data_IF_209181737123
#
_entry.id   IF_209181737123
#
_cell.length_a   1.000
_cell.length_b   1.000
_cell.length_c   1.000
_cell.angle_alpha   90.00
_cell.angle_beta   90.00
_cell.angle_gamma   90.00
#
_symmetry.space_group_name_H-M   'P 1'
#
loop_
_entity.id
_entity.type
_entity.pdbx_description
1 polymer ?
#
# COMPACT_ATOMS: atom_id res chain seq x y z
N UNK A 1 11.52 19.41 -7.83
CA UNK A 1 11.16 18.58 -7.44
C UNK A 1 11.61 18.32 -7.04
N UNK A 2 11.40 17.20 -5.71
CA UNK A 2 12.61 16.71 -5.10
C UNK A 2 11.99 15.16 -5.46
N UNK A 3 12.69 13.78 -5.43
CA UNK A 3 12.20 12.46 -5.69
C UNK A 3 10.67 12.11 -5.26
N UNK A 4 10.84 12.72 -3.42
CA UNK A 4 9.32 12.60 -2.88
C UNK A 4 8.12 13.67 -3.77
N UNK A 5 8.32 14.53 -4.02
CA UNK A 5 7.26 14.88 -4.96
C UNK A 5 6.92 14.13 -6.28
N UNK A 6 7.96 13.82 -6.91
CA UNK A 6 7.30 13.16 -7.48
C UNK A 6 6.68 11.62 -7.82
N UNK A 7 7.11 11.00 -6.74
CA UNK A 7 6.36 9.59 -5.82
C UNK A 7 4.68 10.13 -5.65
N UNK A 8 4.86 11.31 -4.90
CA UNK A 8 3.70 11.84 -4.55
C UNK A 8 2.57 11.98 -5.43
N UNK A 9 3.09 13.34 -6.55
CA UNK A 9 2.29 13.36 -8.17
C UNK A 9 2.14 12.48 -8.89
N UNK A 10 2.63 11.03 -8.62
CA UNK A 10 2.06 10.23 -9.44
C UNK A 10 1.35 9.03 -8.43
N UNK A 11 1.19 9.03 -7.59
CA UNK A 11 -0.13 8.24 -6.44
C UNK A 11 -0.87 9.15 -6.77
N UNK A 12 -0.60 10.38 -6.02
CA UNK A 12 -2.09 11.71 -6.23
C UNK A 12 -3.05 11.57 -7.61
N UNK A 13 -2.18 11.34 -8.76
CA UNK A 13 -3.22 11.68 -9.86
C UNK A 13 -3.82 10.57 -10.35
N UNK A 14 -3.53 9.23 -9.67
CA UNK A 14 -4.18 8.01 -9.60
C UNK A 14 -5.44 8.32 -9.17
N UNK A 15 -5.07 8.74 -7.84
CA UNK A 15 -6.19 9.35 -6.77
C UNK A 15 -7.14 9.78 -6.67
N UNK A 16 -6.94 10.91 -7.76
CA UNK A 16 -7.65 12.15 -8.03
C UNK A 16 -8.38 11.37 -9.27
N UNK A 17 -7.95 10.23 -9.99
CA UNK A 17 -9.07 10.18 -11.20
C UNK A 17 -9.67 9.23 -10.87
N UNK A 18 -9.57 8.19 -9.71
CA UNK A 18 -10.03 7.73 -8.95
C UNK A 18 -11.46 8.03 -8.24
N UNK A 19 -10.98 9.16 -7.82
CA UNK A 19 -11.73 10.04 -6.80
C UNK A 19 -13.22 10.53 -8.14
N UNK A 20 -12.74 11.11 -9.24
CA UNK A 20 -13.55 11.70 -9.92
C UNK A 20 -14.00 10.67 -11.05
N UNK A 21 -14.22 9.71 -10.84
CA UNK A 21 -15.21 8.13 -10.96
C UNK A 21 -14.23 8.11 -12.57
N UNK A 22 -13.02 7.89 -12.57
CA UNK A 22 -12.29 8.04 -14.03
C UNK A 22 -11.87 6.70 -14.14
N UNK A 23 -11.26 6.14 -14.91
CA UNK A 23 -10.69 4.52 -15.18
C UNK A 23 -9.83 3.92 -14.46
N UNK A 24 -10.16 3.33 -13.36
CA UNK A 24 -8.34 2.68 -12.78
C UNK A 24 -8.21 1.22 -12.08
N UNK A 25 -7.61 0.61 -12.19
CA UNK A 25 -6.87 -0.72 -12.08
C UNK A 25 -6.59 -0.85 -10.67
N UNK A 26 -7.84 -1.80 -9.77
CA UNK A 26 -7.31 -2.11 -8.64
C UNK A 26 -6.18 -2.59 -8.43
N UNK A 27 -5.66 -2.13 -6.74
CA UNK A 27 -4.03 -2.18 -6.15
C UNK A 27 -3.72 -2.13 -4.88
N UNK A 28 -4.56 -3.22 -4.35
CA UNK A 28 -5.40 -4.84 -4.63
C UNK A 28 -7.42 -4.19 -4.90
N UNK A 29 -7.19 -2.95 -3.94
CA UNK A 29 -8.70 -2.15 -4.11
C UNK A 29 -8.56 -0.42 -4.99
N UNK A 30 -9.93 -0.07 -5.44
CA UNK A 30 -10.04 1.33 -5.87
C UNK A 30 -9.18 2.08 -4.92
N UNK A 31 -9.42 1.90 -3.83
CA UNK A 31 -8.47 2.91 -2.55
C UNK A 31 -7.18 3.59 -2.55
N UNK A 32 -6.72 1.76 -3.34
CA UNK A 32 -5.22 1.90 -2.84
C UNK A 32 -4.75 1.97 -4.26
N UNK A 33 -5.63 2.33 -5.07
CA UNK A 33 -4.82 1.90 -6.91
C UNK A 33 -3.52 2.59 -7.35
N UNK A 34 -3.35 3.91 -6.51
CA UNK A 34 -2.59 4.80 -6.75
C UNK A 34 -1.02 4.34 -5.92
N UNK A 35 -0.95 3.42 -5.36
CA UNK A 35 0.47 2.98 -4.85
C UNK A 35 1.70 2.09 -5.58
N UNK A 36 1.11 1.12 -6.21
CA UNK A 36 1.88 0.32 -7.40
C UNK A 36 2.40 0.83 -8.32
N UNK A 37 1.30 1.98 -9.26
CA UNK A 37 1.95 2.38 -10.61
C UNK A 37 2.65 3.27 -9.74
N UNK A 38 2.46 4.35 -8.59
CA UNK A 38 3.52 5.28 -8.65
C UNK A 38 4.37 5.09 -8.15
N UNK A 39 5.27 3.36 -7.71
CA UNK A 39 6.49 2.83 -7.39
C UNK A 39 6.99 2.51 -8.82
N UNK A 40 6.29 1.95 -9.63
CA UNK A 40 6.85 1.59 -10.55
C UNK A 40 7.35 2.78 -11.76
N UNK A 41 6.48 3.94 -11.64
CA UNK A 41 6.95 5.09 -12.15
C UNK A 41 7.66 6.13 -11.49
N UNK A 42 8.60 5.45 -10.45
CA UNK A 42 9.55 5.94 -10.03
C UNK A 42 10.82 5.08 -10.36
N UNK A 43 10.42 4.14 -10.47
CA UNK A 43 11.36 3.07 -10.99
C UNK A 43 11.91 2.98 -12.46
N UNK A 44 10.57 3.35 -13.42
CA UNK A 44 10.83 3.82 -14.79
C UNK A 44 11.81 5.18 -15.31
N UNK A 45 11.36 6.89 -14.14
CA UNK A 45 12.09 7.48 -14.32
C UNK A 45 13.29 8.25 -13.71
N UNK A 46 13.95 6.75 -12.11
CA UNK A 46 14.96 7.59 -11.53
C UNK A 46 15.95 6.43 -11.50
N UNK A 47 15.64 4.96 -11.36
CA UNK A 47 16.18 3.91 -11.67
C UNK A 47 16.85 3.22 -13.04
N UNK A 48 15.81 2.59 -13.89
CA UNK A 48 15.53 2.36 -15.41
C UNK A 48 14.26 2.66 -15.86
N UNK A 49 14.75 2.38 -16.91
CA UNK A 49 13.76 2.34 -17.80
C UNK A 49 12.71 1.40 -17.99
N UNK A 50 11.57 0.94 -17.53
CA UNK A 50 10.72 -0.03 -17.83
C UNK A 50 10.61 -0.98 -19.08
N UNK A 51 10.94 -2.14 -18.96
CA UNK A 51 10.72 -2.67 -20.44
C UNK A 51 9.46 -4.12 -20.01
N UNK A 52 9.27 -5.10 -20.80
CA UNK A 52 8.23 -5.94 -20.41
C UNK A 52 8.66 -6.66 -19.38
N UNK A 53 9.93 -7.01 -19.51
CA UNK A 53 10.66 -8.10 -18.57
C UNK A 53 10.64 -7.35 -16.95
N UNK A 54 10.81 -6.28 -16.94
CA UNK A 54 10.64 -5.70 -15.96
C UNK A 54 9.03 -5.48 -15.16
N UNK A 55 8.31 -5.13 -16.04
CA UNK A 55 6.92 -4.98 -15.48
C UNK A 55 5.89 -6.21 -15.28
N UNK A 56 6.56 -7.18 -16.25
CA UNK A 56 6.58 -8.56 -15.73
C UNK A 56 6.88 -9.03 -13.91
N UNK A 57 7.63 -8.66 -14.06
CA UNK A 57 8.38 -9.06 -12.97
C UNK A 57 7.84 -8.53 -11.65
N UNK A 58 8.03 -7.80 -11.60
CA UNK A 58 7.15 -6.22 -11.18
C UNK A 58 6.04 -7.08 -10.25
N UNK A 59 5.02 -7.06 -11.67
CA UNK A 59 3.54 -7.64 -11.54
C UNK A 59 3.40 -9.19 -10.76
N UNK A 60 4.19 -9.84 -11.13
CA UNK A 60 4.49 -11.21 -10.64
C UNK A 60 4.55 -10.92 -9.30
N UNK A 61 5.29 -10.33 -8.58
CA UNK A 61 6.11 -10.39 -7.37
C UNK A 61 4.65 -9.48 -6.45
N UNK A 62 4.28 -8.63 -6.84
CA UNK A 62 3.09 -7.30 -6.31
C UNK A 62 1.97 -8.45 -6.54
N UNK A 63 1.84 -9.55 -7.17
CA UNK A 63 0.76 -10.12 -7.25
C UNK A 63 0.75 -12.05 -6.19
N UNK A 64 1.56 -11.90 -5.97
CA UNK A 64 2.39 -12.61 -5.07
C UNK A 64 2.30 -11.96 -3.44
N UNK A 65 2.42 -11.32 -3.19
CA UNK A 65 2.65 -10.80 -1.83
C UNK A 65 1.20 -10.42 -1.40
N UNK A 66 0.21 -9.67 -2.57
CA UNK A 66 -0.91 -9.33 -2.23
C UNK A 66 -2.01 -10.80 -2.14
N UNK A 67 -1.65 -12.33 -2.95
CA UNK A 67 -1.80 -13.45 -2.39
C UNK A 67 -1.72 -13.64 -1.04
N UNK A 68 -0.43 -13.72 -0.48
CA UNK A 68 -0.23 -13.74 0.70
C UNK A 68 -1.20 -13.53 2.04
N UNK A 69 -1.78 -11.91 1.49
CA UNK A 69 -2.20 -11.11 2.35
C UNK A 69 -3.66 -11.93 2.39
N UNK A 70 -4.37 -11.81 1.03
CA UNK A 70 -5.90 -12.23 0.81
C UNK A 70 -6.21 -14.28 1.18
N UNK A 71 -4.65 -14.61 1.45
CA UNK A 71 -5.37 -16.11 1.79
C UNK A 71 -4.92 -16.47 3.18
N UNK A 72 -3.95 -15.62 3.82
CA UNK A 72 -3.87 -16.25 5.17
C UNK A 72 -4.66 -14.33 6.18
N UNK A 73 -5.48 -13.56 5.43
CA UNK A 73 -5.68 -12.67 6.64
C UNK A 73 -6.88 -12.03 5.67
N UNK A 74 -6.48 -10.96 5.23
CA UNK A 74 -7.89 -9.78 4.65
C UNK A 74 -7.16 -8.91 3.51
N UNK A 75 -8.05 -8.46 2.12
CA UNK A 75 -7.68 -7.42 1.61
C UNK A 75 -8.92 -6.17 1.71
N UNK A 76 -9.70 -6.36 2.30
CA UNK A 76 -11.09 -5.43 2.45
C UNK A 76 -10.99 -4.23 3.47
N UNK A 77 -10.69 -3.34 3.11
CA UNK A 77 -11.44 -2.11 4.18
C UNK A 77 -12.48 -1.88 5.07
N UNK A 78 -13.63 -3.06 4.82
CA UNK A 78 -14.74 -3.16 5.44
C UNK A 78 -14.35 -4.61 6.65
N UNK A 79 -13.11 -5.84 6.71
CA UNK A 79 -12.69 -6.25 7.84
C UNK A 79 -11.80 -6.01 8.54
N UNK A 80 -10.61 -5.48 7.75
CA UNK A 80 -9.29 -5.31 8.91
C UNK A 80 -9.39 -3.88 8.60
N UNK A 81 -9.70 -3.03 8.20
CA UNK A 81 -9.49 -1.69 7.86
C UNK A 81 -8.29 -1.43 6.68
N UNK A 82 -8.16 -0.33 6.91
CA UNK A 82 -7.58 0.36 5.27
C UNK A 82 -5.88 0.00 5.41
N UNK A 83 -5.43 -1.01 6.93
CA UNK A 83 -4.06 -1.29 6.56
C UNK A 83 -4.35 -2.97 5.07
N UNK A 84 -5.75 -3.27 5.57
CA UNK A 84 -5.79 -4.56 4.05
C UNK A 84 -5.96 -3.85 2.77
N UNK A 85 -5.96 -2.55 2.51
CA UNK A 85 -6.00 -1.68 1.22
C UNK A 85 -4.75 -1.36 0.96
N UNK A 86 -4.61 -0.41 1.65
CA UNK A 86 -3.53 0.81 1.48
C UNK A 86 -1.86 -0.05 1.97
N UNK A 87 -2.20 -0.65 2.99
CA UNK A 87 -0.94 -1.40 3.77
C UNK A 87 -0.64 -2.19 2.99
N UNK A 88 -1.35 -3.51 1.88
CA UNK A 88 -1.24 -4.20 1.40
C UNK A 88 -0.80 -3.39 0.03
N UNK A 89 -1.05 -2.66 -0.55
CA UNK A 89 -0.60 -2.22 -1.87
C UNK A 89 0.82 -1.48 -1.55
N UNK A 90 0.87 -0.63 -0.11
CA UNK A 90 2.30 -0.55 -0.13
C UNK A 90 3.48 -1.35 0.07
N UNK A 91 3.14 -2.43 0.93
CA UNK A 91 3.80 -4.12 0.87
C UNK A 91 4.39 -4.75 -0.57
N UNK A 92 2.91 -4.94 -1.02
CA UNK A 92 3.07 -5.39 -2.45
C UNK A 92 4.06 -4.90 -3.47
N UNK A 93 3.92 -3.12 -3.50
CA UNK A 93 4.67 -2.80 -4.38
C UNK A 93 6.19 -2.17 -3.60
N UNK A 94 6.55 -2.24 -2.36
CA UNK A 94 7.77 -2.67 -1.85
C UNK A 94 8.64 -3.56 -2.14
N UNK A 95 8.22 -4.92 -2.10
CA UNK A 95 8.41 -6.41 -2.85
C UNK A 95 8.59 -6.30 -4.33
N UNK A 96 7.64 -5.35 -5.14
CA UNK A 96 8.36 -5.53 -6.45
C UNK A 96 9.39 -4.39 -6.66
N UNK A 97 9.04 -3.62 -5.85
CA UNK A 97 10.61 -2.66 -6.44
C UNK A 97 12.13 -3.71 -5.83
N UNK A 98 11.97 -4.21 -4.19
CA UNK A 98 12.62 -4.73 -4.50
C UNK A 98 13.78 -6.04 -5.38
N UNK A 99 12.43 -6.57 -5.89
CA UNK A 99 12.99 -7.31 -6.85
C UNK A 99 13.42 -6.68 -8.29
N UNK A 100 12.80 -5.80 -8.41
CA UNK A 100 13.51 -5.17 -9.76
C UNK A 100 14.90 -4.20 -9.67
N UNK A 101 15.10 -4.36 -7.96
CA UNK A 101 16.62 -3.82 -7.44
C UNK A 101 17.74 -4.93 -7.10
N UNK A 102 17.02 -6.08 -7.50
CA UNK A 102 17.71 -7.06 -7.60
C UNK A 102 18.07 -7.67 -6.12
N UNK A 103 17.10 -7.72 -5.05
CA UNK A 103 17.12 -8.52 -4.43
C UNK A 103 16.97 -9.42 -4.25
N UNK A 104 17.23 -10.44 -3.24
CA UNK A 104 17.37 -12.15 -3.03
C UNK A 104 15.92 -11.83 -2.73
N UNK A 105 15.23 -13.34 -2.89
CA UNK A 105 13.38 -13.53 -2.01
C UNK A 105 13.52 -13.53 -0.54
N UNK A 106 14.52 -13.58 0.42
CA UNK A 106 14.46 -12.99 1.96
C UNK A 106 14.14 -11.55 1.45
N UNK A 107 14.92 -10.19 0.76
CA UNK A 107 14.76 -9.44 1.14
C UNK A 107 13.40 -8.55 0.12
N UNK A 108 13.07 -9.68 -1.16
CA UNK A 108 11.66 -9.18 -0.86
C UNK A 108 11.15 -9.51 -0.19
N UNK A 109 10.52 -10.45 0.94
CA UNK A 109 9.55 -10.75 1.69
C UNK A 109 10.06 -9.58 2.68
N UNK A 110 11.13 -9.06 3.33
CA UNK A 110 11.79 -8.21 4.19
C UNK A 110 11.25 -6.59 3.69
N UNK A 111 10.97 -6.58 2.49
CA UNK A 111 10.77 -5.31 1.86
C UNK A 111 8.83 -5.24 2.06
N UNK A 112 8.37 -6.35 2.00
CA UNK A 112 6.80 -6.43 1.98
C UNK A 112 6.61 -6.45 3.52
N UNK A 113 7.54 -6.94 4.43
CA UNK A 113 7.59 -6.54 6.00
C UNK A 113 7.13 -5.33 6.81
N UNK A 114 8.25 -4.19 6.02
CA UNK A 114 8.64 -3.47 6.60
C UNK A 114 7.18 -2.24 5.78
N UNK A 115 6.96 -2.77 4.53
CA UNK A 115 6.44 -1.70 4.02
C UNK A 115 4.49 -1.86 4.53
N UNK A 116 4.38 -3.34 5.30
CA UNK A 116 2.70 -3.37 6.28
C UNK A 116 3.06 -3.53 7.49
N UNK A 117 3.99 -3.61 8.25
CA UNK A 117 4.54 -2.87 9.39
C UNK A 117 4.12 -1.47 9.80
N UNK A 118 4.61 -0.65 9.04
CA UNK A 118 3.99 0.56 9.00
C UNK A 118 2.91 1.10 8.44
N UNK A 119 1.92 0.09 8.28
CA UNK A 119 0.21 0.59 8.55
C UNK A 119 -0.35 -0.43 9.02
N UNK A 120 0.00 -1.25 9.62
CA UNK A 120 -0.66 -1.91 11.20
C UNK A 120 -1.18 -1.27 11.98
N UNK A 121 -2.68 -1.17 12.34
CA UNK A 121 -3.60 -0.82 13.16
C UNK A 121 -4.51 0.13 12.20
N UNK A 122 -3.99 0.76 10.55
CA UNK A 122 -4.36 1.86 10.32
C UNK A 122 -6.40 1.57 9.57
N UNK A 123 -6.88 2.26 10.67
CA UNK A 123 -8.54 2.20 10.23
C UNK A 123 -9.23 2.61 8.80
N UNK A 124 -10.16 2.52 8.67
CA UNK A 124 -11.18 2.66 7.00
C UNK A 124 -12.54 3.67 7.69
N UNK A 125 -12.01 5.06 7.67
CA UNK A 125 -12.93 5.53 8.15
C UNK A 125 -13.14 7.33 7.59
N UNK A 126 -13.27 7.40 6.10
CA UNK A 126 -13.23 8.61 5.02
C UNK A 126 -13.96 9.42 5.69
N UNK A 127 -13.70 11.07 5.12
CA UNK A 127 -14.57 11.94 5.13
C UNK A 127 -15.99 11.55 4.66
N UNK A 128 -17.27 11.52 5.02
CA UNK A 128 -18.32 11.56 4.28
C UNK A 128 -18.62 10.59 2.99
N UNK A 129 -18.01 9.11 3.67
CA UNK A 129 -18.08 7.58 2.87
C UNK A 129 -16.88 8.03 1.54
N UNK A 130 -16.84 9.31 1.33
CA UNK A 130 -16.12 9.15 0.30
C UNK A 130 -14.26 9.10 -0.10
N UNK A 131 -13.81 8.33 -1.58
CA UNK A 131 -12.83 7.79 -1.37
C UNK A 131 -11.64 8.88 -1.94
N UNK A 132 -11.54 10.43 -0.82
CA UNK A 132 -10.84 11.27 -0.75
C UNK A 132 -10.01 11.35 -0.14
N UNK A 133 -10.66 12.22 1.21
CA UNK A 133 -9.91 12.09 2.58
C UNK A 133 -10.52 11.08 3.71
N UNK A 134 -9.30 10.21 4.30
CA UNK A 134 -7.75 10.52 3.67
C UNK A 134 -6.91 9.43 2.58
N UNK A 135 -7.82 8.88 1.65
CA UNK A 135 -7.57 8.23 0.88
C UNK A 135 -6.21 8.79 -0.24
N UNK A 136 -6.62 9.79 -0.89
CA UNK A 136 -5.10 10.37 -1.61
C UNK A 136 -4.23 10.58 -0.92
N UNK A 137 -4.04 11.05 0.45
CA UNK A 137 -3.10 11.51 0.94
C UNK A 137 -1.95 10.09 1.16
N UNK A 138 -2.88 9.22 2.03
CA UNK A 138 -3.00 7.94 1.81
C UNK A 138 -1.85 7.17 1.29
N UNK A 139 -2.72 7.01 -0.27
CA UNK A 139 -1.52 6.33 -1.49
C UNK A 139 -0.08 6.75 -1.54
N UNK A 140 -0.17 8.51 -1.87
CA UNK A 140 1.39 9.20 -1.91
C UNK A 140 2.20 9.40 -0.86
N UNK A 141 1.66 9.04 0.75
CA UNK A 141 2.45 8.31 1.81
C UNK A 141 2.96 7.23 1.69
N UNK A 142 2.42 6.13 1.77
CA UNK A 142 2.27 4.80 1.35
C UNK A 142 3.30 4.57 -0.08
N UNK A 143 3.15 4.84 -1.00
CA UNK A 143 4.09 4.65 -1.72
C UNK A 143 5.38 5.04 -1.72
N UNK A 144 5.70 6.97 -0.90
CA UNK A 144 6.96 6.64 -0.57
C UNK A 144 7.38 6.05 0.34
N UNK A 145 6.89 5.34 1.98
CA UNK A 145 7.21 3.92 2.99
C UNK A 145 7.49 2.80 1.57
N UNK A 146 6.78 2.32 0.73
CA UNK A 146 7.23 1.10 -0.23
C UNK A 146 8.78 1.67 -0.70
N UNK A 147 8.79 2.89 -0.70
CA UNK A 147 10.14 3.17 -1.94
C UNK A 147 11.30 2.98 -0.81
N UNK A 148 11.13 3.62 0.31
CA UNK A 148 11.98 3.48 1.55
C UNK A 148 12.24 1.91 2.41
N UNK A 149 10.89 1.54 2.04
CA UNK A 149 10.83 -0.16 2.57
C UNK A 149 11.91 -0.79 1.52
N UNK A 150 12.16 -0.92 0.27
CA UNK A 150 12.79 -1.77 -0.43
C UNK A 150 14.42 -1.10 -0.07
N UNK A 151 14.70 -0.34 -0.13
CA UNK A 151 15.75 0.46 0.20
C UNK A 151 16.43 -0.70 1.66
N UNK A 152 15.74 0.25 2.22
CA UNK A 152 15.91 -0.70 3.76
C UNK A 152 16.29 -2.03 3.80
N UNK A 153 15.22 -2.84 3.27
CA UNK A 153 15.59 -4.57 3.15
C UNK A 153 17.31 -4.81 2.09
N UNK A 154 16.88 -3.65 1.37
CA UNK A 154 18.30 -4.23 0.31
C UNK A 154 19.90 -3.63 1.14
N UNK A 155 19.18 -2.85 1.98
CA UNK A 155 20.87 -2.32 2.89
C UNK A 155 20.89 -2.51 4.12
N UNK A 156 19.69 -3.89 4.55
CA UNK A 156 19.99 -4.78 5.69
C UNK A 156 21.14 -5.56 6.22
N UNK A 157 21.85 -5.51 7.23
CA UNK A 157 23.02 -6.63 6.95
C UNK A 157 22.46 -7.26 8.63
N UNK A 158 21.48 -6.88 8.97
CA UNK A 158 20.78 -7.99 10.51
C UNK A 158 19.39 -9.01 9.65
N UNK A 159 19.36 -10.00 10.33
CA UNK A 159 18.18 -10.80 10.28
C UNK A 159 16.83 -9.95 11.00
N UNK A 160 15.73 -9.91 10.21
CA UNK A 160 14.38 -9.68 11.09
C UNK A 160 14.26 -10.03 11.57
N UNK A 161 13.82 -9.64 12.94
CA UNK A 161 13.30 -9.94 13.90
C UNK A 161 11.47 -11.04 14.22
N UNK A 162 10.73 -9.81 12.87
CA UNK A 162 9.85 -10.20 12.71
C UNK A 162 9.28 -10.26 11.48
N UNK A 163 8.95 -11.84 10.69
CA UNK A 163 9.15 -12.15 9.52
C UNK A 163 7.57 -11.22 9.11
N UNK A 164 7.34 -11.94 7.20
CA UNK A 164 6.03 -11.43 6.75
C UNK A 164 5.21 -12.22 7.30
N UNK A 165 5.23 -13.76 7.66
CA UNK A 165 4.29 -14.43 8.14
C UNK A 165 3.58 -13.99 9.67
N UNK A 166 4.63 -13.45 10.62
CA UNK A 166 4.05 -12.79 11.67
C UNK A 166 3.25 -11.85 11.39
N UNK A 167 3.90 -10.74 10.60
CA UNK A 167 3.09 -9.39 10.20
C UNK A 167 1.40 -9.97 9.53
N UNK A 168 1.89 -10.62 8.80
CA UNK A 168 0.44 -10.70 8.34
C UNK A 168 -0.86 -11.40 9.03
N UNK A 169 -0.43 -12.02 10.09
CA UNK A 169 -1.16 -12.82 11.50
C UNK A 169 -1.24 -11.32 12.25
N UNK A 170 -0.33 -10.78 12.53
CA UNK A 170 -0.93 -9.13 13.34
C UNK A 170 -1.53 -8.45 12.74
N UNK A 171 -1.95 -8.07 11.14
CA UNK A 171 -2.46 -7.32 10.55
C UNK A 171 -4.32 -8.26 10.71
N UNK A 172 -4.34 -9.50 10.57
CA UNK A 172 -5.84 -10.50 10.28
C UNK A 172 -5.86 -10.28 12.40
N UNK A 173 -5.29 -10.60 13.12
CA UNK A 173 -5.77 -10.00 14.87
C UNK A 173 -6.20 -8.65 14.73
N UNK A 174 -5.12 -8.01 14.52
CA UNK A 174 -5.61 -6.23 14.73
C UNK A 174 -7.13 -5.95 13.87
N UNK A 175 -6.90 -6.45 13.03
CA UNK A 175 -8.29 -6.50 12.07
C UNK A 175 -9.75 -6.59 12.85
N UNK A 176 -9.44 -7.85 13.32
CA UNK A 176 -10.60 -8.94 14.01
C UNK A 176 -11.00 -7.74 15.19
N UNK A 177 -9.81 -6.87 15.87
CA UNK A 177 -10.07 -6.86 17.09
C UNK A 177 -10.81 -4.82 16.95
N UNK A 178 -10.39 -4.32 15.62
CA UNK A 178 -10.78 -3.58 14.92
C UNK A 178 -12.35 -3.07 15.40
N UNK A 179 -12.68 -2.27 16.03
CA UNK A 179 -14.30 -2.17 16.12
C UNK A 179 -14.66 -1.62 14.59
N UNK A 180 -16.21 -2.19 14.45
CA UNK A 180 -16.75 -1.97 13.59
C UNK A 180 -16.43 -0.79 13.07
N UNK A 181 -16.96 0.41 13.93
CA UNK A 181 -17.16 1.79 13.19
C UNK A 181 -16.10 2.39 13.12
N UNK A 182 -15.04 1.41 13.12
CA UNK A 182 -13.67 2.49 12.34
C UNK A 182 -13.01 1.13 11.28
N UNK A 183 -13.88 0.58 10.72
CA UNK A 183 -13.79 0.20 9.09
C UNK A 183 -14.65 0.97 8.37
N UNK A 184 -14.81 -0.17 7.16
CA UNK A 184 -15.42 1.27 5.92
C UNK A 184 -17.09 1.25 6.28
N UNK A 185 -17.49 1.77 6.82
CA UNK A 185 -18.87 2.73 7.21
C UNK A 185 -19.04 3.75 7.46
N UNK A 186 -18.14 4.57 7.64
CA UNK A 186 -17.92 5.73 8.23
C UNK A 186 -18.73 6.34 9.47
N UNK A 187 -18.88 6.07 10.24
CA UNK A 187 -19.26 5.70 11.39
C UNK A 187 -19.26 6.03 12.88
N UNK A 188 -17.56 6.68 12.36
CA UNK A 188 -16.36 6.49 13.68
C UNK A 188 -15.59 7.66 13.26
N UNK A 189 -14.41 7.73 13.67
CA UNK A 189 -13.09 8.30 13.82
C UNK A 189 -13.57 9.64 13.45
N UNK A 190 -12.51 10.13 11.81
CA UNK A 190 -12.79 11.47 11.10
C UNK A 190 -14.07 11.42 10.38
N UNK A 191 -14.57 10.28 10.33
CA UNK A 191 -16.07 10.65 9.43
C UNK A 191 -16.96 11.45 10.48
N UNK A 192 -17.23 11.07 11.26
CA UNK A 192 -17.57 11.57 12.75
C UNK A 192 -17.58 13.10 12.98
N UNK A 193 -16.31 13.48 12.41
CA UNK A 193 -15.96 14.95 13.12
C UNK A 193 -15.69 15.80 12.07
N UNK A 194 -15.88 15.42 10.55
CA UNK A 194 -16.40 16.45 9.89
C UNK A 194 -17.40 16.33 9.24
N UNK A 195 -18.39 17.61 9.36
CA UNK A 195 -19.56 17.03 8.84
C UNK A 195 -19.23 17.59 7.42
N UNK A 196 -20.03 16.82 6.32
CA UNK A 196 -19.82 17.32 4.94
C UNK A 196 -20.93 18.47 4.56
N UNK A 197 -19.37 19.48 4.01
CA UNK A 197 -19.75 20.62 3.69
C UNK A 197 -20.63 20.16 2.34
N UNK A 198 -22.18 21.17 2.22
CA UNK A 198 -23.40 21.20 1.27
C UNK A 198 -22.87 21.74 0.35
#
# INVERSE_FOLDING_TARGET
>A
MAVVDWINMFALAVNEENAAGGRVVTAPTNGACGIVPAVLAYYDKFIRKVNANSLARYMLVTSAIGSLYKMNASISGAEVGCQGEVGVACSMAAAGLAELLGGSPGQVCIAAEIGMEHNLGLTCDPVAGQVQVPCIERNAIAAVKAVNAARMALRRTSEPRVCLDKVIETMYETGKDMNAKYRETSRGGLAMKIVACD
#
